data_IF_083568822451
#
_entry.id   IF_083568822451
#
_cell.length_a   1.000
_cell.length_b   1.000
_cell.length_c   1.000
_cell.angle_alpha   90.00
_cell.angle_beta   90.00
_cell.angle_gamma   90.00
#
_symmetry.space_group_name_H-M   'P 1'
#
loop_
_entity.id
_entity.type
_entity.pdbx_description
1 polymer ?
#
# COMPACT_ATOMS: atom_id res chain seq x y z
N UNK A 1 -42.19 93.90 0.48
CA UNK A 1 -41.85 93.50 -0.77
C UNK A 1 -40.20 93.07 -0.25
N UNK A 2 -39.92 92.16 -1.07
CA UNK A 2 -38.71 91.47 -0.72
C UNK A 2 -37.72 91.70 0.37
N UNK A 3 -37.12 90.55 1.08
CA UNK A 3 -35.99 89.37 0.56
C UNK A 3 -34.71 89.90 0.29
N UNK A 4 -33.19 89.35 0.85
CA UNK A 4 -33.55 87.98 1.43
C UNK A 4 -31.89 87.77 2.16
N UNK A 5 -31.56 87.67 2.93
CA UNK A 5 -30.10 86.59 3.71
C UNK A 5 -29.52 86.05 2.24
N UNK A 6 -28.26 85.62 2.29
CA UNK A 6 -27.49 84.61 2.17
C UNK A 6 -26.02 84.47 2.47
N UNK A 7 -25.39 83.49 3.51
CA UNK A 7 -24.01 83.92 3.49
C UNK A 7 -23.39 82.32 3.06
N UNK A 8 -22.35 82.16 2.55
CA UNK A 8 -21.23 80.76 3.02
C UNK A 8 -20.76 80.46 1.44
N UNK A 9 -19.22 80.60 2.02
CA UNK A 9 -18.19 79.85 0.78
C UNK A 9 -17.92 78.79 1.42
N UNK A 10 -17.64 77.78 0.30
CA UNK A 10 -17.85 76.01 0.34
C UNK A 10 -16.55 75.85 1.00
N UNK A 11 -16.51 74.47 2.05
CA UNK A 11 -15.15 73.83 2.45
C UNK A 11 -15.46 72.58 2.10
N UNK A 12 -15.10 72.03 0.83
CA UNK A 12 -15.02 70.44 0.83
C UNK A 12 -14.15 69.40 1.89
N UNK A 13 -15.06 68.94 2.34
CA UNK A 13 -14.87 67.78 3.25
C UNK A 13 -14.85 66.48 2.26
N UNK A 14 -13.20 65.84 2.02
CA UNK A 14 -12.92 64.88 1.41
C UNK A 14 -12.85 63.76 3.25
N UNK A 15 -13.86 62.82 3.11
CA UNK A 15 -14.60 61.90 3.71
C UNK A 15 -13.93 60.69 3.46
N UNK A 16 -12.49 60.02 3.74
CA UNK A 16 -11.88 59.03 3.03
C UNK A 16 -12.73 57.98 4.07
N UNK A 17 -13.82 57.17 3.61
CA UNK A 17 -14.08 56.15 4.37
C UNK A 17 -12.94 54.97 4.22
N UNK A 18 -12.45 54.76 5.17
CA UNK A 18 -11.60 53.36 4.93
C UNK A 18 -12.70 51.87 5.66
N UNK A 19 -12.98 51.59 4.41
CA UNK A 19 -13.73 50.06 4.52
C UNK A 19 -12.77 49.21 5.29
N UNK A 20 -12.52 49.10 6.65
CA UNK A 20 -11.56 47.95 7.53
C UNK A 20 -12.31 47.14 6.72
N UNK A 21 -11.68 45.96 5.93
CA UNK A 21 -11.86 45.06 5.25
C UNK A 21 -10.92 43.67 6.66
N UNK A 22 -12.12 43.05 7.10
CA UNK A 22 -11.43 41.84 8.57
C UNK A 22 -11.16 41.09 7.65
N UNK A 23 -9.96 40.97 6.89
CA UNK A 23 -9.57 39.81 6.36
C UNK A 23 -9.53 39.25 7.63
N UNK A 24 -10.22 38.21 7.83
CA UNK A 24 -10.47 36.92 8.38
C UNK A 24 -9.16 35.95 8.03
N UNK A 25 -7.80 36.38 8.21
CA UNK A 25 -7.13 35.57 8.17
C UNK A 25 -7.58 34.39 8.77
N UNK A 26 -8.32 33.20 8.40
CA UNK A 26 -8.53 32.00 8.88
C UNK A 26 -6.90 31.66 9.40
N UNK A 27 -7.39 31.54 10.84
CA UNK A 27 -6.28 31.21 11.54
C UNK A 27 -5.33 29.88 11.18
N UNK A 28 -4.36 30.46 10.65
CA UNK A 28 -3.46 28.94 10.40
C UNK A 28 -3.40 28.11 11.58
N UNK A 29 -4.20 26.98 11.05
CA UNK A 29 -4.22 26.01 11.96
C UNK A 29 -2.91 24.65 12.12
N UNK A 30 -2.02 24.69 12.93
CA UNK A 30 -1.00 24.13 13.25
C UNK A 30 -0.88 22.92 13.82
N UNK A 31 -0.96 21.35 13.13
CA UNK A 31 -0.57 20.34 13.76
C UNK A 31 0.37 19.81 14.13
N UNK A 32 0.64 19.61 15.29
CA UNK A 32 1.93 19.01 15.95
C UNK A 32 1.94 17.79 16.36
N UNK A 33 3.20 17.46 15.14
CA UNK A 33 3.29 15.72 15.07
C UNK A 33 4.15 15.50 15.12
N UNK A 34 4.89 14.35 15.80
CA UNK A 34 6.29 13.89 15.98
C UNK A 34 6.10 12.35 15.06
N UNK A 35 6.99 12.08 14.11
CA UNK A 35 6.92 11.61 13.10
C UNK A 35 8.30 10.37 13.88
N UNK A 36 7.89 8.96 13.85
CA UNK A 36 8.28 8.11 14.17
C UNK A 36 9.43 7.19 12.88
N UNK A 37 10.42 7.05 12.92
CA UNK A 37 11.08 6.22 12.14
C UNK A 37 12.01 5.32 13.15
N UNK A 38 13.11 4.37 12.18
CA UNK A 38 13.82 3.34 12.36
C UNK A 38 14.93 3.61 11.36
N UNK A 39 16.03 3.17 11.92
CA UNK A 39 17.40 3.14 11.05
C UNK A 39 18.32 2.28 11.85
N UNK A 40 18.88 1.96 11.02
CA UNK A 40 20.50 1.08 11.44
C UNK A 40 21.12 1.18 12.33
N UNK A 41 21.08 0.64 13.93
CA UNK A 41 22.07 1.27 14.72
C UNK A 41 22.80 0.30 15.33
N UNK A 42 23.90 0.33 15.17
CA UNK A 42 25.12 -1.46 15.79
C UNK A 42 24.86 -1.47 17.45
N UNK A 43 24.72 -0.41 17.96
CA UNK A 43 24.49 -0.06 19.10
C UNK A 43 23.09 -0.98 19.71
N UNK A 44 21.98 -0.58 18.87
CA UNK A 44 20.26 -1.89 19.17
C UNK A 44 21.03 -3.46 18.96
N UNK A 45 20.63 -3.94 20.31
CA UNK A 45 20.04 -5.55 20.25
C UNK A 45 19.63 -6.06 19.28
N UNK A 46 18.57 -4.96 18.62
CA UNK A 46 18.37 -5.65 17.41
C UNK A 46 18.22 -5.14 15.51
N UNK A 47 19.29 -4.15 16.11
CA UNK A 47 19.98 -3.25 14.92
C UNK A 47 19.53 -2.23 13.98
N UNK A 48 18.04 -1.98 15.02
CA UNK A 48 17.18 -0.72 14.82
C UNK A 48 17.72 -0.25 15.48
N UNK A 49 17.59 1.56 15.81
CA UNK A 49 16.31 2.52 16.62
C UNK A 49 15.86 3.33 16.12
N UNK A 50 14.90 3.50 17.20
CA UNK A 50 14.07 4.28 16.24
C UNK A 50 14.35 6.13 16.92
N UNK A 51 13.90 6.74 15.98
CA UNK A 51 13.83 8.73 16.44
C UNK A 51 12.43 9.31 16.08
N UNK A 52 12.64 9.97 17.00
CA UNK A 52 11.41 10.73 16.69
C UNK A 52 11.66 12.12 16.47
N UNK A 53 11.19 12.51 15.37
CA UNK A 53 11.22 14.15 14.78
C UNK A 53 10.19 14.04 15.10
N UNK A 54 10.08 16.18 15.44
CA UNK A 54 9.12 16.56 16.18
C UNK A 54 8.61 17.90 14.60
N UNK A 55 7.48 17.82 13.99
CA UNK A 55 7.40 18.73 12.74
C UNK A 55 5.86 19.39 13.51
N UNK A 56 5.68 20.86 12.83
CA UNK A 56 4.50 21.39 12.65
C UNK A 56 3.92 21.33 11.57
N UNK A 57 2.80 21.32 11.19
CA UNK A 57 2.26 21.08 9.94
C UNK A 57 0.96 21.86 9.71
N UNK A 58 0.67 22.43 8.41
CA UNK A 58 -0.41 23.13 8.05
C UNK A 58 -1.55 22.08 7.79
N UNK A 59 -2.45 21.90 8.80
CA UNK A 59 -3.61 21.37 8.50
C UNK A 59 -4.31 21.89 7.41
N UNK A 60 -4.38 22.77 6.78
CA UNK A 60 -5.09 23.46 5.52
C UNK A 60 -4.11 22.64 4.22
N UNK A 61 -3.00 22.31 4.74
CA UNK A 61 -2.12 21.80 3.62
C UNK A 61 -1.95 20.13 3.55
N UNK A 62 -2.78 19.46 4.71
CA UNK A 62 -2.67 18.31 5.24
C UNK A 62 -3.74 17.56 4.57
N UNK A 63 -3.91 16.23 4.07
CA UNK A 63 -4.57 15.33 3.48
C UNK A 63 -5.11 14.26 4.56
N UNK A 64 -5.73 13.53 5.21
CA UNK A 64 -6.13 12.15 5.52
C UNK A 64 -6.65 11.49 4.78
N UNK A 65 -5.85 10.03 4.22
CA UNK A 65 -6.31 9.00 3.19
C UNK A 65 -6.86 8.13 3.98
N UNK A 66 -7.87 7.85 3.98
CA UNK A 66 -9.05 6.56 4.39
C UNK A 66 -8.57 5.24 3.44
N UNK A 67 -7.47 4.14 3.25
CA UNK A 67 -7.23 3.73 2.50
C UNK A 67 -8.37 1.97 2.78
N UNK A 68 -9.50 1.78 2.09
CA UNK A 68 -10.52 0.14 1.98
C UNK A 68 -10.88 -0.50 3.13
N UNK A 69 -11.07 0.47 4.28
CA UNK A 69 -12.16 0.50 5.65
C UNK A 69 -13.45 -0.36 4.89
N UNK A 70 -13.48 -0.93 4.48
CA UNK A 70 -14.37 -1.59 3.64
C UNK A 70 -15.44 -1.99 4.49
N UNK A 71 -17.01 -2.45 4.62
CA UNK A 71 -18.23 -3.17 5.38
C UNK A 71 -18.00 -4.62 5.64
N UNK A 72 -17.16 -4.95 4.58
CA UNK A 72 -16.97 -6.83 4.90
C UNK A 72 -15.95 -7.21 4.35
N UNK A 73 -15.24 -8.00 5.21
CA UNK A 73 -13.96 -8.60 4.78
C UNK A 73 -14.38 -10.19 4.21
N UNK A 74 -13.29 -11.13 3.79
CA UNK A 74 -13.12 -12.46 3.67
C UNK A 74 -12.74 -13.30 4.76
N UNK A 75 -11.97 -12.76 5.47
CA UNK A 75 -11.97 -13.18 6.52
C UNK A 75 -12.12 -12.05 8.17
N UNK A 76 -13.27 -13.25 8.73
CA UNK A 76 -13.96 -12.55 9.92
C UNK A 76 -13.23 -11.58 10.78
N UNK A 77 -11.88 -12.41 11.01
CA UNK A 77 -11.19 -11.64 12.23
C UNK A 77 -11.02 -10.14 11.89
N UNK A 78 -10.59 -10.08 10.04
CA UNK A 78 -10.17 -8.62 9.62
C UNK A 78 -11.41 -7.37 10.05
N UNK A 79 -12.62 -8.10 9.96
CA UNK A 79 -14.02 -7.41 10.16
C UNK A 79 -14.03 -6.70 11.15
N UNK A 80 -13.68 -8.04 12.65
CA UNK A 80 -13.53 -7.59 14.01
C UNK A 80 -12.37 -6.38 14.01
N UNK A 81 -11.32 -6.56 13.75
CA UNK A 81 -10.23 -5.61 13.53
C UNK A 81 -10.42 -4.05 13.68
N UNK A 82 -11.41 -4.03 12.06
CA UNK A 82 -11.96 -2.93 11.52
C UNK A 82 -13.28 -2.45 12.53
N UNK A 83 -13.98 -3.39 12.76
CA UNK A 83 -14.78 -2.71 14.07
C UNK A 83 -14.26 -2.49 15.31
N UNK A 84 -13.27 -2.66 15.65
CA UNK A 84 -12.60 -2.62 17.20
C UNK A 84 -11.84 -1.13 16.80
N UNK A 85 -11.03 -0.70 15.69
CA UNK A 85 -10.60 0.30 15.44
C UNK A 85 -11.55 1.59 14.60
N UNK A 86 -12.17 1.29 13.75
CA UNK A 86 -13.14 2.25 13.15
C UNK A 86 -13.89 3.45 13.88
N UNK A 87 -14.27 3.28 15.47
CA UNK A 87 -14.93 4.08 15.87
C UNK A 87 -13.47 4.75 16.59
N UNK A 88 -12.83 5.08 16.91
CA UNK A 88 -11.59 5.99 17.17
C UNK A 88 -10.93 6.66 15.80
N UNK A 89 -11.14 5.53 15.21
CA UNK A 89 -10.52 6.61 13.38
C UNK A 89 -11.72 7.80 13.03
N UNK A 90 -13.27 7.21 13.43
CA UNK A 90 -13.74 8.22 12.89
C UNK A 90 -13.37 9.51 13.70
N UNK A 91 -13.10 9.13 15.34
CA UNK A 91 -12.86 10.67 16.13
C UNK A 91 -11.45 11.86 15.74
N UNK A 92 -10.58 10.70 14.54
CA UNK A 92 -9.60 11.04 14.48
C UNK A 92 -9.90 12.04 13.44
N UNK A 93 -10.93 11.51 12.51
CA UNK A 93 -11.33 12.38 10.80
C UNK A 93 -12.22 13.41 11.36
N UNK A 94 -13.00 13.21 12.52
CA UNK A 94 -14.18 14.30 12.84
C UNK A 94 -12.89 15.66 13.33
N UNK A 95 -12.18 15.19 14.03
CA UNK A 95 -11.35 15.89 14.98
C UNK A 95 -10.05 16.91 13.90
N UNK A 96 -9.39 16.26 12.68
CA UNK A 96 -8.98 16.48 11.70
C UNK A 96 -9.58 17.61 10.91
N UNK A 97 -10.65 16.92 10.24
CA UNK A 97 -11.94 18.05 9.53
C UNK A 97 -11.88 19.38 10.49
N UNK A 98 -12.42 19.27 12.00
CA UNK A 98 -12.24 20.30 12.51
C UNK A 98 -11.22 21.54 12.43
N UNK A 99 -9.94 20.97 12.00
CA UNK A 99 -8.57 21.91 12.00
C UNK A 99 -8.65 22.09 10.73
N UNK A 100 -9.21 21.88 9.75
CA UNK A 100 -8.81 21.93 8.34
C UNK A 100 -8.57 20.99 7.31
N UNK A 101 -7.65 19.99 7.62
CA UNK A 101 -7.09 18.71 7.01
C UNK A 101 -8.30 18.45 5.87
N UNK A 102 -8.04 17.72 4.85
CA UNK A 102 -8.51 17.31 3.61
C UNK A 102 -9.16 15.71 3.95
N UNK A 103 -10.14 14.99 3.69
CA UNK A 103 -10.42 14.09 4.37
C UNK A 103 -10.80 13.29 2.55
N UNK A 104 -9.85 12.06 2.79
CA UNK A 104 -9.98 11.41 1.27
C UNK A 104 -10.68 9.80 1.81
N UNK A 105 -11.94 9.61 1.35
CA UNK A 105 -12.16 7.58 1.65
C UNK A 105 -11.78 7.55 0.32
N UNK A 106 -10.83 6.36 0.02
CA UNK A 106 -10.47 5.32 -0.42
C UNK A 106 -11.02 4.21 -0.78
N UNK A 107 -12.27 3.72 -0.44
CA UNK A 107 -12.97 2.25 -0.57
C UNK A 107 -13.02 1.79 -1.73
N UNK A 108 -11.84 1.22 -2.47
CA UNK A 108 -11.40 0.57 -3.74
C UNK A 108 -12.61 -0.29 -3.88
N UNK A 109 -12.56 -0.90 -4.94
CA UNK A 109 -13.64 -1.79 -5.85
C UNK A 109 -14.77 -1.45 -5.47
N UNK A 110 -15.46 -0.28 -4.78
CA UNK A 110 -16.91 -0.10 -4.20
C UNK A 110 -17.06 1.13 -4.76
N UNK A 111 -16.40 1.87 -6.09
CA UNK A 111 -17.15 3.04 -6.01
C UNK A 111 -18.43 3.61 -6.70
N UNK A 112 -19.08 2.11 -6.83
CA UNK A 112 -20.82 2.07 -8.00
C UNK A 112 -21.53 2.55 -6.75
N UNK A 113 -21.23 2.49 -5.48
CA UNK A 113 -21.95 2.78 -3.94
C UNK A 113 -22.40 4.12 -3.57
N UNK A 114 -20.82 4.74 -4.36
CA UNK A 114 -20.67 6.01 -4.51
C UNK A 114 -21.18 7.04 -5.46
N UNK A 115 -21.66 6.88 -6.41
CA UNK A 115 -21.85 7.63 -7.72
C UNK A 115 -22.82 8.44 -7.83
N UNK A 116 -23.63 8.55 -6.91
CA UNK A 116 -24.79 9.62 -6.92
C UNK A 116 -24.22 10.39 -5.71
N UNK A 117 -23.04 10.00 -4.50
CA UNK A 117 -22.47 10.68 -3.45
C UNK A 117 -22.23 12.11 -3.71
N UNK A 118 -22.29 13.35 -2.94
CA UNK A 118 -22.27 14.60 -3.39
C UNK A 118 -20.25 14.58 -2.86
N UNK A 119 -19.38 13.40 -1.89
CA UNK A 119 -18.04 13.47 -1.88
C UNK A 119 -17.62 12.85 -3.10
N UNK A 120 -18.03 12.17 -3.94
CA UNK A 120 -17.80 11.03 -5.36
C UNK A 120 -17.61 12.39 -6.39
N UNK A 121 -18.68 13.04 -6.83
CA UNK A 121 -19.03 14.07 -7.44
C UNK A 121 -18.09 14.84 -7.50
N UNK A 122 -17.69 15.62 -5.59
CA UNK A 122 -16.58 16.21 -5.75
C UNK A 122 -14.86 15.79 -5.71
N UNK A 123 -14.61 14.59 -5.99
CA UNK A 123 -13.66 14.30 -6.30
C UNK A 123 -13.54 13.94 -8.04
N UNK A 124 -14.81 13.65 -8.08
CA UNK A 124 -14.54 13.75 -9.98
C UNK A 124 -14.83 15.42 -10.27
N UNK A 125 -15.14 16.65 -10.27
CA UNK A 125 -15.31 17.52 -10.31
C UNK A 125 -13.89 18.23 -9.91
N UNK A 126 -12.81 17.66 -9.45
CA UNK A 126 -11.72 18.44 -8.79
C UNK A 126 -11.29 18.55 -9.68
N UNK A 127 -10.00 20.20 -10.16
CA UNK A 127 -9.54 20.23 -10.88
C UNK A 127 -8.27 19.33 -11.25
N UNK A 128 -7.96 19.55 -12.81
CA UNK A 128 -7.09 18.13 -13.14
C UNK A 128 -5.86 18.84 -13.13
N UNK A 129 -4.68 18.13 -12.42
CA UNK A 129 -3.24 18.98 -12.64
C UNK A 129 -3.19 19.07 -14.20
N UNK A 130 -2.18 19.90 -13.83
CA UNK A 130 -0.93 19.78 -15.23
C UNK A 130 -0.22 18.56 -15.23
N UNK A 131 0.52 18.46 -14.11
CA UNK A 131 1.17 16.75 -14.08
C UNK A 131 0.83 16.38 -13.34
N UNK A 132 0.67 14.74 -13.79
CA UNK A 132 0.62 13.39 -13.18
C UNK A 132 2.28 12.87 -12.45
N UNK A 133 2.19 12.33 -11.34
CA UNK A 133 3.15 11.60 -11.06
C UNK A 133 3.62 10.42 -12.01
N UNK A 134 4.46 10.31 -12.30
CA UNK A 134 4.69 8.75 -13.34
C UNK A 134 3.60 7.12 -12.32
N UNK A 135 3.36 6.98 -13.60
CA UNK A 135 2.30 5.03 -12.72
C UNK A 135 1.50 6.06 -11.52
N UNK A 136 1.03 6.93 -11.57
CA UNK A 136 -0.06 7.47 -10.47
C UNK A 136 -1.01 6.71 -10.27
N UNK A 137 -1.46 6.15 -11.38
CA UNK A 137 -2.83 5.57 -11.35
C UNK A 137 -3.09 3.82 -11.21
N UNK A 138 -1.36 3.24 -11.38
CA UNK A 138 -0.79 1.95 -10.62
C UNK A 138 -0.33 1.56 -9.93
N UNK A 139 -0.80 0.36 -9.42
CA UNK A 139 -0.26 -0.23 -8.06
C UNK A 139 1.31 -0.05 -7.93
N UNK A 140 1.65 0.21 -6.74
CA UNK A 140 3.11 0.00 -6.50
C UNK A 140 3.53 -0.56 -5.68
N UNK A 141 4.30 -1.61 -6.48
CA UNK A 141 4.68 -2.91 -5.54
C UNK A 141 6.17 -2.95 -4.21
N UNK A 142 6.70 -2.08 -4.80
CA UNK A 142 8.12 -1.92 -4.39
C UNK A 142 8.78 -0.02 -4.69
N UNK A 143 9.35 0.48 -3.87
CA UNK A 143 10.02 1.94 -3.98
C UNK A 143 11.85 1.30 -3.93
N UNK A 144 12.99 2.24 -4.48
CA UNK A 144 14.08 1.83 -4.39
C UNK A 144 14.39 2.07 -2.74
N UNK A 145 13.81 2.42 -1.86
CA UNK A 145 14.53 2.22 -0.72
C UNK A 145 14.29 0.57 -0.02
N UNK A 146 13.02 0.17 -0.48
CA UNK A 146 12.62 -1.32 -0.23
C UNK A 146 13.86 -2.22 -0.67
N UNK A 147 14.86 -1.79 -2.07
CA UNK A 147 15.31 -3.05 -2.65
C UNK A 147 15.83 -4.16 -2.08
N UNK A 148 16.57 -3.55 -0.96
CA UNK A 148 17.64 -4.39 -0.16
C UNK A 148 17.16 -4.66 1.37
N UNK A 149 15.92 -4.80 0.96
CA UNK A 149 15.49 -5.03 3.11
C UNK A 149 14.41 -6.33 2.04
N UNK A 150 14.22 -7.38 3.59
CA UNK A 150 13.77 -8.49 3.11
C UNK A 150 12.63 -8.04 3.99
N UNK A 151 11.32 -8.69 3.29
CA UNK A 151 10.07 -8.51 3.64
C UNK A 151 9.58 -9.00 5.16
N UNK A 152 9.01 -8.23 6.02
CA UNK A 152 8.68 -9.11 7.09
C UNK A 152 7.90 -9.77 7.93
N UNK A 153 7.06 -10.46 6.47
CA UNK A 153 5.77 -11.55 6.69
C UNK A 153 6.04 -12.07 5.32
N UNK A 154 4.99 -13.63 5.45
CA UNK A 154 4.73 -14.14 4.32
C UNK A 154 3.29 -13.98 4.77
N UNK A 155 2.25 -13.53 3.62
CA UNK A 155 1.68 -12.91 2.65
C UNK A 155 0.69 -13.80 1.66
N UNK A 156 1.46 -14.67 1.11
CA UNK A 156 1.48 -15.62 0.29
C UNK A 156 -0.21 -16.10 0.30
N UNK A 157 -0.40 -16.61 1.33
CA UNK A 157 -1.82 -17.46 1.42
C UNK A 157 -2.92 -16.30 1.85
N UNK A 158 -2.54 -15.01 1.56
CA UNK A 158 -3.80 -14.38 1.93
C UNK A 158 -4.18 -13.79 3.30
N UNK A 159 -3.43 -13.97 4.24
CA UNK A 159 -3.63 -14.19 5.79
C UNK A 159 -4.75 -14.21 6.43
N UNK A 160 -5.25 -15.15 5.82
CA UNK A 160 -6.76 -15.59 6.49
C UNK A 160 -6.46 -16.23 7.69
N UNK A 161 -6.71 -15.49 8.63
CA UNK A 161 -6.44 -15.78 10.79
C UNK A 161 -7.24 -15.81 11.20
N UNK A 162 -8.90 -16.35 10.43
CA UNK A 162 -9.64 -17.51 10.82
C UNK A 162 -9.76 -18.25 11.49
N UNK A 163 -10.69 -19.34 12.60
CA UNK A 163 -10.96 -20.63 12.69
C UNK A 163 -11.71 -21.23 11.57
N UNK A 164 -11.25 -22.10 10.90
CA UNK A 164 -11.58 -23.20 9.49
C UNK A 164 -13.50 -23.48 9.75
N UNK A 165 -13.95 -23.82 10.68
CA UNK A 165 -15.66 -23.44 11.84
C UNK A 165 -16.00 -22.02 11.54
N UNK A 166 -15.49 -21.16 11.90
CA UNK A 166 -15.74 -19.65 11.95
C UNK A 166 -15.59 -19.15 10.45
N UNK A 167 -14.69 -19.44 9.79
CA UNK A 167 -14.32 -19.24 8.19
C UNK A 167 -15.58 -19.56 7.51
N UNK A 168 -15.89 -21.15 7.47
CA UNK A 168 -17.13 -21.57 6.85
C UNK A 168 -18.15 -21.19 6.93
N UNK A 169 -18.76 -20.58 8.21
CA UNK A 169 -19.70 -20.31 8.80
C UNK A 169 -20.15 -19.05 8.18
N UNK A 170 -19.15 -18.10 8.37
CA UNK A 170 -19.10 -17.00 7.97
C UNK A 170 -19.20 -16.77 6.23
N UNK A 171 -18.36 -17.41 5.19
CA UNK A 171 -19.00 -17.57 3.94
C UNK A 171 -20.35 -18.35 3.61
N UNK A 172 -20.78 -18.84 4.22
CA UNK A 172 -22.37 -18.69 4.24
C UNK A 172 -23.13 -18.05 4.69
N UNK A 173 -22.80 -16.87 5.70
CA UNK A 173 -23.10 -15.68 6.02
C UNK A 173 -23.03 -14.82 5.03
N UNK A 174 -21.88 -14.50 4.48
CA UNK A 174 -22.05 -13.47 3.43
C UNK A 174 -22.58 -13.90 2.21
N UNK A 175 -22.69 -15.45 1.79
CA UNK A 175 -23.49 -15.74 0.51
C UNK A 175 -25.30 -15.31 1.05
N UNK A 176 -25.58 -15.86 2.23
CA UNK A 176 -27.15 -15.37 2.86
C UNK A 176 -27.49 -14.00 2.36
N UNK A 177 -26.52 -13.10 2.71
CA UNK A 177 -26.52 -11.74 2.34
C UNK A 177 -26.18 -11.33 0.61
N UNK A 178 -26.26 -12.11 -0.38
CA UNK A 178 -25.75 -11.82 -1.28
C UNK A 178 -24.48 -11.23 -2.02
N UNK A 179 -23.74 -11.64 -0.63
CA UNK A 179 -22.14 -10.68 -1.27
C UNK A 179 -21.44 -12.64 -1.94
N UNK A 180 -20.11 -12.19 -2.28
CA UNK A 180 -19.27 -13.26 -3.14
C UNK A 180 -18.54 -13.50 -1.55
N UNK A 181 -18.49 -14.46 -1.34
CA UNK A 181 -17.59 -14.72 0.03
C UNK A 181 -15.88 -14.26 -0.45
N UNK A 182 -15.10 -14.07 -1.15
CA UNK A 182 -13.55 -13.89 -1.45
C UNK A 182 -13.47 -12.69 -1.55
N UNK A 183 -14.77 -12.13 -2.27
CA UNK A 183 -14.48 -10.66 -2.16
C UNK A 183 -15.78 -9.46 -1.92
N UNK A 184 -16.58 -9.83 -0.41
CA UNK A 184 -17.70 -9.42 0.04
C UNK A 184 -18.01 -7.64 0.50
N UNK A 185 -16.74 -6.85 0.45
CA UNK A 185 -16.95 -5.53 0.66
C UNK A 185 -18.05 -4.77 -0.86
N UNK A 186 -18.87 -3.83 -0.51
CA UNK A 186 -19.65 -3.46 -1.24
C UNK A 186 -19.56 -1.34 -1.58
N UNK A 187 -18.87 -0.88 -0.21
CA UNK A 187 -18.69 0.35 1.06
C UNK A 187 -17.67 0.41 1.46
N UNK A 188 -17.56 1.54 1.92
CA UNK A 188 -16.86 1.44 3.33
C UNK A 188 -17.57 0.91 4.66
N UNK A 189 -17.12 0.70 5.44
CA UNK A 189 -18.33 0.49 6.71
C UNK A 189 -18.84 1.87 7.39
N UNK A 190 -19.91 2.07 7.54
CA UNK A 190 -21.28 3.27 8.22
C UNK A 190 -20.20 3.53 9.57
N UNK A 191 -19.64 2.81 9.73
CA UNK A 191 -19.04 3.19 11.61
C UNK A 191 -18.11 4.86 11.10
N UNK A 192 -17.72 5.18 9.76
CA UNK A 192 -17.27 6.27 9.56
C UNK A 192 -17.69 6.72 8.66
N UNK A 193 -17.82 8.54 8.99
CA UNK A 193 -18.83 9.23 8.59
C UNK A 193 -18.39 9.74 7.61
N UNK A 194 -18.80 9.72 6.14
CA UNK A 194 -18.58 10.86 5.20
C UNK A 194 -19.30 11.83 5.01
N UNK A 195 -18.72 13.13 5.20
CA UNK A 195 -19.10 14.15 5.00
C UNK A 195 -19.23 14.65 3.72
N UNK A 196 -20.44 14.91 3.66
CA UNK A 196 -21.27 15.06 2.17
C UNK A 196 -20.69 16.91 1.77
N UNK A 197 -20.59 17.89 2.29
CA UNK A 197 -20.52 18.91 2.43
C UNK A 197 -18.78 19.15 1.91
N UNK A 198 -17.78 18.19 2.81
CA UNK A 198 -16.59 18.89 2.60
C UNK A 198 -15.37 17.62 2.58
N UNK A 199 -15.94 16.33 2.43
CA UNK A 199 -14.91 15.03 1.84
C UNK A 199 -15.64 14.80 0.82
N UNK A 200 -14.24 13.49 0.47
CA UNK A 200 -14.43 13.08 -1.26
C UNK A 200 -14.48 11.79 -0.98
N UNK A 201 -15.00 11.11 -2.37
CA UNK A 201 -14.29 9.78 -2.43
C UNK A 201 -13.75 9.62 -3.82
N UNK A 202 -12.91 8.45 -3.38
CA UNK A 202 -12.00 8.20 -4.80
C UNK A 202 -11.02 7.14 -4.14
N UNK A 203 -10.78 5.74 -5.32
CA UNK A 203 -9.91 5.02 -5.34
C UNK A 203 -8.79 5.08 -6.46
N UNK A 204 -9.29 6.37 -6.92
CA UNK A 204 -8.24 6.35 -8.60
C UNK A 204 -7.54 7.32 -8.07
N UNK A 205 -5.88 7.21 -8.74
CA UNK A 205 -4.84 7.60 -8.45
C UNK A 205 -4.68 8.94 -8.55
N UNK A 206 -5.21 9.37 -9.88
CA UNK A 206 -5.55 10.49 -10.43
C UNK A 206 -6.13 11.55 -9.88
N UNK A 207 -7.19 11.16 -9.86
CA UNK A 207 -8.52 11.76 -9.12
C UNK A 207 -8.05 12.23 -7.47
N UNK A 208 -7.23 11.27 -6.90
CA UNK A 208 -6.89 11.68 -5.58
C UNK A 208 -5.69 13.03 -5.37
N UNK A 209 -4.57 12.44 -6.62
CA UNK A 209 -4.15 13.57 -6.65
C UNK A 209 -4.19 14.94 -6.91
N UNK A 210 -5.14 15.22 -8.75
CA UNK A 210 -5.93 16.37 -8.89
C UNK A 210 -6.59 16.71 -7.21
N UNK A 211 -6.79 16.19 -6.57
CA UNK A 211 -7.73 17.11 -4.73
C UNK A 211 -6.31 17.22 -4.31
N UNK A 212 -5.18 16.27 -4.27
CA UNK A 212 -3.97 16.65 -3.07
C UNK A 212 -3.73 18.67 -4.19
N UNK A 213 -3.19 18.05 -4.97
CA UNK A 213 -2.70 19.58 -6.09
C UNK A 213 -3.61 21.16 -5.99
N UNK A 214 -5.16 20.53 -6.33
CA UNK A 214 -6.16 21.59 -5.87
C UNK A 214 -6.00 21.94 -4.66
N UNK A 215 -6.16 21.64 -3.69
CA UNK A 215 -5.70 21.69 -2.40
C UNK A 215 -3.99 22.10 -1.58
N UNK A 216 -3.33 22.61 -2.32
CA UNK A 216 -2.07 22.50 -2.17
C UNK A 216 -1.47 21.96 -0.98
N UNK A 217 -1.89 20.48 -1.00
CA UNK A 217 -1.53 19.27 -0.23
C UNK A 217 -0.08 19.14 -0.11
N UNK A 218 0.55 19.29 1.17
CA UNK A 218 2.10 18.61 1.06
C UNK A 218 1.94 17.72 1.65
N UNK A 219 1.37 17.59 2.94
CA UNK A 219 1.33 16.26 3.66
C UNK A 219 0.39 15.29 3.86
N UNK A 220 0.55 13.98 3.74
CA UNK A 220 -0.43 13.07 3.16
C UNK A 220 -0.28 12.07 4.82
N UNK A 221 -1.28 12.04 5.21
CA UNK A 221 -1.78 10.71 6.66
C UNK A 221 -2.44 9.21 6.08
N UNK A 222 -1.86 8.52 5.78
CA UNK A 222 -2.61 7.17 5.41
C UNK A 222 -2.70 7.38 6.40
N UNK A 223 -3.84 5.74 6.53
CA UNK A 223 -4.74 4.84 7.75
C UNK A 223 -5.52 4.16 6.70
N UNK A 224 -6.32 3.09 7.40
CA UNK A 224 -6.87 2.24 7.16
C UNK A 224 -6.23 0.93 6.59
N UNK A 225 -6.64 -0.26 6.11
CA UNK A 225 -6.35 -1.43 5.79
C UNK A 225 -5.92 -2.45 3.89
N UNK A 226 -5.18 -2.72 3.65
CA UNK A 226 -4.48 -4.17 4.70
C UNK A 226 -3.24 -3.14 4.60
N UNK A 227 -2.16 -2.78 6.02
CA UNK A 227 -1.09 -2.06 5.91
C UNK A 227 -0.22 -2.70 4.80
N UNK A 228 -0.07 -3.97 4.57
CA UNK A 228 1.13 -4.95 3.59
C UNK A 228 0.85 -5.01 2.14
N UNK A 229 -0.49 -4.52 1.88
CA UNK A 229 -1.24 -4.57 0.86
C UNK A 229 -1.80 -3.63 0.33
N UNK A 230 -2.73 -2.72 0.43
CA UNK A 230 -3.79 -1.79 -0.35
C UNK A 230 -2.93 -0.34 0.09
N UNK A 231 -2.52 -0.10 1.83
CA UNK A 231 -1.97 0.94 2.06
C UNK A 231 -1.06 1.39 1.47
N UNK A 232 -0.22 0.36 1.40
CA UNK A 232 1.57 0.92 0.54
C UNK A 232 1.04 0.85 -0.73
N UNK A 233 0.55 -0.27 -1.52
CA UNK A 233 0.84 -0.29 -2.64
C UNK A 233 -0.48 0.11 -3.69
N UNK A 234 -1.81 0.53 -3.17
CA UNK A 234 -2.65 1.35 -3.76
C UNK A 234 -2.35 2.69 -4.85
N UNK A 235 -2.92 2.70 -5.96
CA UNK A 235 -2.31 3.93 -6.56
C UNK A 235 -1.90 5.34 -5.47
N UNK A 236 -2.77 5.59 -4.79
CA UNK A 236 -3.07 6.70 -3.89
C UNK A 236 -2.10 6.26 -2.56
N UNK A 237 -1.78 4.83 -2.38
CA UNK A 237 -0.89 4.40 -1.53
C UNK A 237 0.40 5.22 -0.57
N UNK A 238 1.60 4.53 -0.21
CA UNK A 238 2.05 4.90 1.09
C UNK A 238 3.49 5.31 0.34
N UNK A 239 3.68 4.00 -1.02
CA UNK A 239 5.00 3.85 -2.04
C UNK A 239 4.63 5.22 -3.13
N UNK A 240 3.53 5.26 -3.72
CA UNK A 240 3.00 5.79 -4.64
C UNK A 240 3.15 7.63 -4.44
N UNK A 241 2.86 7.84 -2.62
CA UNK A 241 2.81 9.22 -2.56
C UNK A 241 4.23 9.73 -2.28
N UNK A 242 5.51 8.63 -1.72
CA UNK A 242 6.67 8.94 -1.08
C UNK A 242 7.78 9.02 -2.79
N UNK A 243 7.25 8.47 -3.87
CA UNK A 243 7.52 8.46 -5.41
C UNK A 243 7.05 9.49 -5.83
N UNK A 244 5.91 10.33 -5.38
CA UNK A 244 5.74 11.53 -5.53
C UNK A 244 5.96 12.51 -4.62
N UNK A 245 6.80 12.65 -3.69
CA UNK A 245 7.97 13.80 -3.01
C UNK A 245 6.68 14.37 -2.12
N UNK A 246 5.75 13.52 -1.66
CA UNK A 246 4.90 13.98 -0.45
C UNK A 246 5.60 14.00 0.75
N UNK A 247 5.46 14.99 1.94
CA UNK A 247 5.57 14.52 3.18
C UNK A 247 4.20 13.10 3.81
N UNK A 248 5.07 12.45 3.56
CA UNK A 248 3.84 10.78 4.22
C UNK A 248 4.46 10.21 5.33
N UNK A 249 2.96 10.43 5.85
CA UNK A 249 3.15 9.19 7.21
C UNK A 249 1.81 8.24 7.21
N UNK A 250 2.44 6.82 7.86
CA UNK A 250 1.21 5.87 8.60
C UNK A 250 1.03 6.89 9.50
N UNK A 251 -0.25 6.53 10.13
CA UNK A 251 -1.12 6.21 11.13
C UNK A 251 -1.49 5.08 12.11
N UNK A 252 0.21 4.57 12.64
CA UNK A 252 -0.04 3.37 12.78
C UNK A 252 -0.42 2.53 13.69
N UNK A 253 -1.43 3.19 14.49
CA UNK A 253 -2.61 2.46 15.05
C UNK A 253 -3.78 2.48 14.57
N UNK A 254 -4.29 3.62 13.50
CA UNK A 254 -5.02 3.24 12.88
C UNK A 254 -5.00 2.34 11.72
N UNK A 255 -4.63 1.15 11.72
CA UNK A 255 -4.40 0.57 10.38
C UNK A 255 -4.10 -1.40 10.98
N UNK A 256 -4.69 -2.07 10.01
CA UNK A 256 -4.62 -3.77 10.41
C UNK A 256 -3.83 -4.56 9.15
N UNK A 257 -3.53 -5.67 9.24
CA UNK A 257 -2.81 -6.12 8.29
C UNK A 257 -3.09 -7.73 7.18
N UNK A 258 -2.71 -7.94 6.56
CA UNK A 258 -3.70 -9.75 6.01
C UNK A 258 -1.72 -10.47 6.38
N UNK A 259 -2.43 -10.57 7.47
CA UNK A 259 -1.44 -11.95 8.24
C UNK A 259 -2.07 -13.47 8.83
N UNK A 260 -1.36 -14.44 8.41
CA UNK A 260 -1.90 -15.73 8.97
C UNK A 260 -0.91 -15.76 10.20
N UNK A 261 -0.85 -15.99 11.49
CA UNK A 261 -0.32 -16.43 12.60
C UNK A 261 0.79 -17.70 12.21
N UNK A 262 -0.35 -18.93 11.15
CA UNK A 262 0.17 -20.04 10.95
C UNK A 262 1.45 -19.96 9.79
N UNK A 263 1.59 -18.87 9.14
CA UNK A 263 2.62 -18.30 8.40
C UNK A 263 3.96 -17.97 9.16
N UNK A 264 4.69 -18.00 7.87
CA UNK A 264 6.21 -17.22 8.72
C UNK A 264 5.91 -16.07 8.62
N UNK A 265 6.49 -14.97 9.83
CA UNK A 265 7.16 -15.73 10.62
C UNK A 265 6.38 -16.05 12.45
N UNK A 266 5.22 -16.72 12.17
CA UNK A 266 5.02 -17.79 13.20
C UNK A 266 4.40 -17.32 14.45
N UNK A 267 4.08 -15.37 14.46
CA UNK A 267 4.01 -14.57 15.15
C UNK A 267 2.32 -14.46 16.01
N UNK A 268 2.15 -14.13 16.44
CA UNK A 268 0.67 -13.03 16.69
C UNK A 268 0.44 -12.34 15.51
N UNK A 269 -0.92 -12.24 15.36
CA UNK A 269 -1.18 -10.73 14.21
C UNK A 269 -0.89 -9.66 14.41
N UNK A 270 -0.97 -9.51 15.25
CA UNK A 270 -0.75 -7.65 15.97
C UNK A 270 1.04 -7.70 16.10
N UNK A 271 1.69 -8.62 16.38
CA UNK A 271 3.42 -8.83 15.52
C UNK A 271 3.52 -8.52 14.33
N UNK A 272 2.78 -9.32 13.92
CA UNK A 272 2.78 -9.21 12.18
C UNK A 272 3.08 -7.81 12.22
N UNK A 273 1.49 -7.09 12.11
CA UNK A 273 1.16 -5.74 12.05
C UNK A 273 2.35 -5.05 12.60
N UNK A 274 2.99 -5.38 13.47
CA UNK A 274 4.17 -4.23 14.06
C UNK A 274 5.40 -4.19 13.27
N UNK A 275 5.91 -5.45 12.65
CA UNK A 275 6.89 -5.96 11.88
C UNK A 275 6.54 -5.12 10.04
N UNK A 276 5.57 -5.08 9.82
CA UNK A 276 4.92 -4.23 8.77
C UNK A 276 5.13 -2.56 8.97
N UNK A 277 4.92 -2.10 10.29
CA UNK A 277 4.66 -1.02 10.68
C UNK A 277 6.63 -0.51 10.44
N UNK A 278 7.60 -1.25 11.61
CA UNK A 278 9.01 -1.49 11.53
C UNK A 278 9.21 -1.00 10.23
N UNK A 279 9.10 -1.93 9.64
CA UNK A 279 9.63 -2.29 7.73
C UNK A 279 9.18 -0.70 7.00
N UNK A 280 8.29 -0.23 7.14
CA UNK A 280 7.16 1.08 6.90
C UNK A 280 8.49 1.95 7.51
N UNK A 281 8.77 2.15 8.81
CA UNK A 281 9.51 3.09 9.42
C UNK A 281 11.18 2.55 9.10
N UNK A 282 11.52 2.00 8.28
CA UNK A 282 12.76 1.81 7.88
C UNK A 282 12.57 2.30 6.62
N UNK A 283 12.26 2.02 5.61
CA UNK A 283 12.02 1.67 4.10
C UNK A 283 11.46 2.65 3.32
N UNK A 284 10.15 3.15 4.14
CA UNK A 284 8.89 3.56 3.33
C UNK A 284 9.05 5.09 3.78
N UNK A 285 8.43 5.30 5.08
CA UNK A 285 8.33 6.38 5.44
C UNK A 285 7.93 6.47 6.91
N UNK A 286 8.01 8.09 7.44
CA UNK A 286 7.88 8.01 9.02
C UNK A 286 6.10 7.45 9.44
N UNK A 287 6.03 7.44 10.82
CA UNK A 287 4.94 7.04 11.50
C UNK A 287 4.15 8.22 11.81
N UNK A 288 3.33 8.22 12.55
CA UNK A 288 2.00 9.27 13.54
C UNK A 288 1.65 8.38 14.63
N UNK A 289 0.63 8.40 15.80
CA UNK A 289 -0.51 7.67 16.27
C UNK A 289 -1.70 8.86 16.61
N UNK A 290 -2.93 7.79 16.67
CA UNK A 290 -3.92 8.99 16.39
C UNK A 290 -4.21 9.39 18.01
N UNK A 291 -3.39 9.44 18.72
CA UNK A 291 -3.56 10.52 20.09
C UNK A 291 -2.83 11.37 19.97
N UNK A 292 -1.91 11.84 18.50
CA UNK A 292 -1.50 13.27 18.33
C UNK A 292 -2.56 13.91 17.92
N UNK A 293 -3.69 13.71 17.23
CA UNK A 293 -4.32 14.44 17.39
C UNK A 293 -5.84 14.73 18.19
N UNK A 294 -6.00 13.72 18.43
CA UNK A 294 -7.48 13.61 19.26
C UNK A 294 -6.89 13.06 20.80
N UNK A 295 -5.58 13.40 21.39
CA UNK A 295 -5.23 12.93 22.79
C UNK A 295 -5.25 12.21 23.21
N UNK A 296 -5.34 11.44 24.28
CA UNK A 296 -5.11 10.84 25.40
C UNK A 296 -3.72 9.58 24.85
N UNK A 297 -4.20 8.00 24.72
CA UNK A 297 -3.43 7.20 24.41
C UNK A 297 -3.31 6.63 23.27
N UNK A 298 -2.65 6.31 22.50
CA UNK A 298 -2.64 5.75 21.24
C UNK A 298 -3.05 4.40 21.46
N UNK A 299 -3.67 3.93 20.41
CA UNK A 299 -5.04 2.60 20.61
C UNK A 299 -3.97 1.92 20.11
N UNK A 300 -5.07 0.69 20.82
CA UNK A 300 -4.25 -0.75 20.82
C UNK A 300 -5.68 -1.75 20.93
N UNK A 301 -5.69 -2.44 19.68
CA UNK A 301 -6.37 -4.31 20.07
C UNK A 301 -6.52 -4.57 21.44
N UNK A 302 -7.51 -5.36 21.71
CA UNK A 302 -7.86 -6.38 23.15
C UNK A 302 -6.99 -7.11 22.98
N UNK A 303 -7.12 -7.72 21.99
CA UNK A 303 -5.99 -8.92 21.82
C UNK A 303 -4.58 -8.40 21.16
N UNK A 304 -3.85 -7.54 21.53
CA UNK A 304 -2.70 -7.09 21.96
C UNK A 304 -2.21 -6.99 23.20
N UNK A 305 -1.42 -8.19 23.49
CA UNK A 305 -0.80 -8.20 24.73
C UNK A 305 0.73 -7.36 24.19
N UNK A 306 0.72 -6.31 23.82
CA UNK A 306 1.43 -5.01 23.76
C UNK A 306 3.15 -5.97 23.91
N UNK A 307 3.58 -6.85 24.13
CA UNK A 307 4.60 -7.64 24.21
C UNK A 307 5.64 -8.05 22.76
N UNK A 308 6.69 -7.67 22.89
CA UNK A 308 7.30 -7.87 21.68
C UNK A 308 7.54 -9.17 21.22
N UNK A 309 7.31 -10.24 20.28
CA UNK A 309 7.79 -11.62 20.24
C UNK A 309 9.39 -11.28 19.30
N UNK A 310 9.87 -12.42 20.38
CA UNK A 310 11.13 -12.66 19.80
C UNK A 310 11.31 -12.81 18.06
N UNK A 311 12.65 -12.49 17.58
CA UNK A 311 12.96 -12.71 15.97
C UNK A 311 13.06 -13.57 16.34
N UNK A 312 12.72 -14.29 15.06
CA UNK A 312 12.37 -15.74 14.69
C UNK A 312 13.69 -16.12 13.83
N UNK A 313 14.22 -17.20 14.16
CA UNK A 313 15.30 -17.53 12.90
C UNK A 313 15.03 -17.65 11.61
N UNK A 314 16.09 -17.79 10.56
CA UNK A 314 16.09 -17.73 9.06
C UNK A 314 14.93 -18.96 8.90
N UNK A 315 13.96 -18.64 8.14
CA UNK A 315 12.73 -19.72 7.88
C UNK A 315 13.46 -20.78 7.46
N UNK A 316 12.67 -22.11 7.16
CA UNK A 316 13.15 -23.59 6.94
C UNK A 316 12.74 -23.43 5.22
N UNK A 317 13.25 -23.67 4.68
CA UNK A 317 12.83 -23.87 3.38
C UNK A 317 11.93 -25.26 2.97
N UNK A 318 12.48 -26.35 3.76
CA UNK A 318 11.28 -27.07 3.69
C UNK A 318 9.64 -26.86 4.10
N UNK A 319 9.70 -25.94 4.83
CA UNK A 319 8.43 -25.55 5.30
C UNK A 319 8.20 -24.72 5.15
N UNK A 320 8.76 -23.78 4.78
CA UNK A 320 8.44 -22.59 3.78
C UNK A 320 8.70 -21.66 3.06
N UNK A 321 8.85 -20.38 2.27
CA UNK A 321 9.25 -19.94 1.00
C UNK A 321 10.48 -18.74 2.14
N UNK A 322 11.92 -19.07 1.31
CA UNK A 322 13.04 -18.41 2.38
C UNK A 322 13.38 -17.64 1.37
N UNK A 323 14.12 -16.63 1.42
CA UNK A 323 14.75 -15.43 0.70
C UNK A 323 16.15 -16.17 0.12
N UNK A 324 16.73 -16.15 -1.29
CA UNK A 324 17.88 -16.69 -1.59
C UNK A 324 17.86 -15.76 -2.76
N UNK A 325 19.52 -15.60 -3.23
CA UNK A 325 19.83 -14.76 -4.03
C UNK A 325 20.25 -15.86 -5.33
N UNK A 326 19.48 -15.32 -6.70
CA UNK A 326 19.54 -16.04 -7.79
C UNK A 326 20.69 -15.00 -8.96
N UNK A 327 21.80 -15.59 -9.40
CA UNK A 327 22.22 -16.84 -9.56
C UNK A 327 22.40 -17.53 -7.99
N UNK A 328 22.08 -18.73 -7.98
CA UNK A 328 22.71 -19.09 -6.61
C UNK A 328 24.40 -19.98 -6.63
N UNK A 329 24.65 -19.37 -5.42
CA UNK A 329 26.60 -19.70 -5.58
C UNK A 329 26.64 -20.88 -4.78
N UNK A 330 26.35 -21.56 -4.28
CA UNK A 330 26.77 -23.38 -3.56
C UNK A 330 25.82 -24.41 -4.20
N UNK A 331 26.66 -25.25 -4.66
CA UNK A 331 25.89 -26.94 -5.05
C UNK A 331 25.74 -27.11 -3.44
N UNK A 332 24.07 -27.44 -3.15
CA UNK A 332 23.66 -27.82 -2.38
C UNK A 332 24.18 -29.36 -2.41
N UNK A 333 24.47 -30.26 -0.94
CA UNK A 333 25.12 -31.51 -0.93
C UNK A 333 24.34 -32.69 -0.93
N UNK A 334 22.98 -32.53 -1.36
CA UNK A 334 22.31 -33.02 -1.62
C UNK A 334 21.33 -32.72 -2.55
N UNK A 335 21.39 -33.58 -3.71
CA UNK A 335 20.20 -33.31 -4.80
C UNK A 335 18.71 -33.76 -4.67
N UNK A 336 17.43 -32.26 -4.37
CA UNK A 336 16.06 -32.47 -3.77
C UNK A 336 15.57 -31.39 -5.34
N UNK A 337 13.98 -32.04 -4.95
CA UNK A 337 13.24 -30.58 -5.85
C UNK A 337 13.54 -29.09 -5.20
N UNK A 338 13.25 -28.06 -5.84
CA UNK A 338 13.19 -26.56 -5.54
C UNK A 338 12.65 -26.26 -6.34
N UNK A 339 11.90 -25.10 -5.23
CA UNK A 339 10.48 -24.29 -6.71
C UNK A 339 11.54 -22.92 -5.70
N UNK A 340 11.56 -21.85 -7.07
CA UNK A 340 11.84 -20.61 -7.28
C UNK A 340 10.67 -19.73 -7.38
N UNK A 341 10.40 -18.29 -7.05
CA UNK A 341 9.12 -17.50 -7.43
C UNK A 341 10.37 -16.19 -6.83
N UNK A 342 9.77 -15.63 -7.54
CA UNK A 342 10.11 -13.99 -7.94
C UNK A 342 8.43 -13.09 -8.51
N UNK A 343 8.36 -11.87 -8.53
CA UNK A 343 7.07 -11.00 -9.07
C UNK A 343 8.06 -10.27 -10.00
N UNK A 344 7.22 -10.40 -11.58
CA UNK A 344 8.29 -9.53 -12.67
C UNK A 344 7.01 -8.69 -12.82
N UNK A 345 7.16 -7.27 -13.40
CA UNK A 345 6.36 -5.85 -14.18
C UNK A 345 7.08 -6.90 -15.68
N UNK A 346 5.85 -6.57 -16.04
CA UNK A 346 6.37 -6.77 -18.13
C UNK A 346 5.47 -5.74 -18.39
N UNK A 347 5.83 -4.66 -19.09
CA UNK A 347 5.28 -3.46 -20.13
C UNK A 347 4.85 -4.18 -20.86
N UNK A 348 3.37 -3.54 -20.78
CA UNK A 348 2.42 -3.52 -22.34
C UNK A 348 2.76 -3.77 -23.77
N UNK A 349 4.73 -2.50 -23.94
CA UNK A 349 4.67 -2.84 -25.11
C UNK A 349 5.73 -4.27 -25.55
N UNK A 350 5.83 -5.14 -24.75
CA UNK A 350 7.12 -6.03 -24.50
C UNK A 350 5.86 -7.45 -25.20
N UNK A 351 4.86 -7.43 -24.91
CA UNK A 351 3.60 -8.10 -25.65
C UNK A 351 3.14 -7.97 -26.80
N UNK A 352 3.73 -7.23 -27.79
CA UNK A 352 3.50 -6.95 -28.84
C UNK A 352 4.59 -7.98 -29.31
N UNK A 353 5.59 -8.81 -29.06
CA UNK A 353 6.40 -9.73 -29.71
C UNK A 353 6.41 -10.69 -28.68
N UNK A 354 7.07 -12.13 -29.10
CA UNK A 354 7.09 -13.29 -28.44
C UNK A 354 8.22 -13.08 -27.12
N UNK A 355 8.05 -12.76 -25.76
CA UNK A 355 8.46 -12.66 -24.44
C UNK A 355 9.25 -14.38 -24.55
N UNK A 356 10.44 -14.08 -24.29
CA UNK A 356 11.14 -15.05 -23.70
C UNK A 356 12.07 -15.42 -22.55
N UNK A 357 11.77 -16.39 -21.85
CA UNK A 357 12.49 -16.85 -20.47
C UNK A 357 13.81 -17.76 -20.66
N UNK A 358 15.50 -16.89 -20.27
CA UNK A 358 16.33 -17.58 -20.23
C UNK A 358 16.71 -18.04 -19.02
N UNK A 359 17.11 -19.42 -19.11
CA UNK A 359 17.82 -19.97 -18.40
C UNK A 359 19.04 -21.30 -18.97
N UNK A 360 20.29 -20.39 -19.36
CA UNK A 360 21.06 -21.13 -19.75
C UNK A 360 21.43 -22.80 -18.40
N UNK A 361 20.36 -23.66 -19.20
CA UNK A 361 19.73 -24.71 -18.84
C UNK A 361 20.55 -26.29 -18.86
N UNK A 362 20.69 -27.05 -17.84
CA UNK A 362 21.48 -28.32 -17.99
C UNK A 362 20.14 -29.21 -17.63
N UNK A 363 19.23 -29.45 -18.13
CA UNK A 363 17.92 -30.45 -18.25
C UNK A 363 17.10 -30.47 -17.22
N UNK A 364 15.69 -30.61 -17.56
CA UNK A 364 14.46 -30.63 -16.27
C UNK A 364 13.97 -29.77 -15.76
N UNK A 365 14.41 -28.45 -16.20
CA UNK A 365 13.69 -27.32 -14.94
C UNK A 365 12.18 -26.91 -15.68
N UNK A 366 11.50 -26.88 -14.91
CA UNK A 366 9.86 -26.16 -15.39
C UNK A 366 9.98 -24.80 -14.79
N UNK A 367 9.01 -24.07 -15.68
CA UNK A 367 8.73 -22.80 -15.35
C UNK A 367 7.11 -22.68 -15.41
N UNK A 368 6.71 -21.61 -14.83
CA UNK A 368 5.06 -21.17 -14.77
C UNK A 368 5.56 -19.81 -14.72
N UNK A 369 4.22 -19.24 -15.55
CA UNK A 369 4.05 -17.43 -15.14
C UNK A 369 2.39 -16.93 -14.76
N UNK A 370 2.08 -16.99 -13.76
CA UNK A 370 0.63 -16.93 -13.19
C UNK A 370 0.04 -17.90 -13.19
N UNK A 371 0.77 -19.21 -13.06
CA UNK A 371 0.07 -20.60 -12.55
C UNK A 371 0.12 -21.13 -13.75
N UNK A 372 0.40 -20.37 -15.40
CA UNK A 372 0.38 -21.08 -16.67
C UNK A 372 1.90 -21.93 -16.62
N UNK A 373 1.54 -22.93 -17.25
CA UNK A 373 2.79 -23.50 -17.28
C UNK A 373 3.51 -22.62 -19.22
N UNK A 374 4.70 -22.97 -18.59
CA UNK A 374 5.21 -22.39 -19.96
C UNK A 374 6.06 -23.04 -20.99
N UNK A 375 5.82 -22.45 -22.26
CA UNK A 375 6.28 -23.99 -22.93
C UNK A 375 7.88 -23.81 -23.43
N UNK A 376 8.64 -24.68 -23.77
CA UNK A 376 9.87 -24.91 -24.08
C UNK A 376 10.11 -24.25 -24.96
N UNK A 377 10.79 -22.95 -25.37
CA UNK A 377 11.36 -22.95 -27.37
C UNK A 377 12.35 -23.45 -27.55
N UNK A 378 13.87 -23.69 -27.17
CA UNK A 378 14.68 -24.82 -26.69
C UNK A 378 15.77 -24.87 -26.00
N UNK A 379 16.51 -25.71 -25.53
CA UNK A 379 17.33 -25.91 -24.97
C UNK A 379 17.77 -25.27 -23.74
N UNK A 380 17.18 -23.61 -24.45
CA UNK A 380 17.80 -22.66 -22.68
C UNK A 380 16.52 -21.91 -22.84
N UNK A 381 15.19 -21.74 -23.46
CA UNK A 381 14.63 -20.99 -23.32
C UNK A 381 13.02 -21.52 -23.08
N UNK A 382 12.35 -20.70 -22.48
CA UNK A 382 10.69 -20.89 -21.88
C UNK A 382 9.99 -19.93 -22.61
N UNK A 383 9.10 -19.90 -23.64
CA UNK A 383 8.38 -18.93 -23.95
C UNK A 383 6.91 -18.50 -22.91
N UNK A 384 6.47 -17.35 -23.00
CA UNK A 384 6.05 -16.49 -22.24
C UNK A 384 4.91 -15.77 -23.31
N UNK A 385 3.53 -17.01 -23.14
CA UNK A 385 2.63 -15.84 -23.89
C UNK A 385 2.03 -15.13 -23.46
N UNK A 386 1.81 -13.88 -24.04
CA UNK A 386 1.14 -12.66 -23.81
C UNK A 386 -0.09 -12.61 -22.78
N UNK A 387 -0.90 -13.52 -23.08
CA UNK A 387 -2.62 -13.89 -22.78
C UNK A 387 -1.89 -14.54 -21.01
N UNK A 388 -0.88 -15.20 -20.79
CA UNK A 388 -0.90 -15.39 -19.94
C UNK A 388 -0.09 -14.46 -19.08
N UNK A 389 0.03 -13.23 -18.96
CA UNK A 389 0.65 -12.49 -18.62
C UNK A 389 -0.43 -11.07 -18.11
N UNK A 390 -0.50 -10.62 -16.98
CA UNK A 390 -0.58 -9.09 -16.77
C UNK A 390 0.06 -7.76 -17.04
N UNK A 391 -0.28 -6.86 -18.36
CA UNK A 391 0.63 -6.31 -18.62
C UNK A 391 0.11 -4.92 -17.94
N UNK A 392 1.55 -4.42 -17.38
CA UNK A 392 1.96 -3.42 -17.23
C UNK A 392 1.82 -3.40 -15.09
N UNK A 393 1.85 -4.53 -14.62
CA UNK A 393 1.20 -4.88 -13.38
C UNK A 393 2.38 -6.33 -12.92
N UNK A 394 2.06 -6.40 -11.56
CA UNK A 394 2.71 -7.98 -11.33
C UNK A 394 2.92 -9.10 -11.55
N UNK A 395 3.55 -10.21 -12.26
CA UNK A 395 3.17 -11.28 -12.80
C UNK A 395 4.21 -12.41 -11.66
N UNK A 396 3.50 -13.13 -11.38
CA UNK A 396 4.37 -14.51 -11.13
C UNK A 396 5.36 -15.66 -11.97
N UNK A 397 6.31 -15.19 -11.35
CA UNK A 397 7.21 -16.20 -12.58
C UNK A 397 7.62 -17.30 -10.96
N UNK A 398 7.39 -18.58 -11.37
CA UNK A 398 7.91 -19.55 -10.75
C UNK A 398 8.48 -20.61 -11.26
N UNK A 399 9.60 -21.10 -11.57
CA UNK A 399 10.90 -21.88 -11.38
C UNK A 399 10.44 -23.94 -10.46
N UNK A 400 10.68 -24.61 -11.02
CA UNK A 400 10.89 -25.66 -10.52
C UNK A 400 12.28 -26.63 -11.22
N UNK A 401 13.32 -26.48 -10.39
CA UNK A 401 14.69 -27.55 -10.30
C UNK A 401 15.04 -28.09 -9.72
N UNK A 402 16.61 -29.09 -9.86
CA UNK A 402 16.82 -29.98 -8.69
C UNK A 402 17.60 -28.43 -7.83
N UNK A 403 18.29 -28.83 -6.91
CA UNK A 403 18.86 -27.62 -5.60
C UNK A 403 19.82 -27.37 -6.37
N UNK A 404 20.09 -26.12 -6.71
CA UNK A 404 21.24 -26.02 -7.00
C UNK A 404 21.57 -25.23 -8.77
N UNK A 405 20.49 -25.20 -9.03
CA UNK A 405 20.53 -25.87 -10.47
C UNK A 405 20.35 -23.93 -11.37
N UNK A 406 20.08 -22.82 -10.95
CA UNK A 406 19.87 -21.92 -11.32
C UNK A 406 21.16 -21.19 -11.25
N UNK A 407 21.98 -21.46 -11.98
CA UNK A 407 23.75 -20.93 -11.68
C UNK A 407 23.47 -19.65 -13.04
N UNK A 408 23.03 -19.50 -13.48
CA UNK A 408 23.48 -18.32 -14.53
C UNK A 408 21.64 -17.46 -13.90
N UNK A 409 22.40 -16.28 -14.47
CA UNK A 409 21.64 -14.82 -14.65
C UNK A 409 20.21 -14.90 -15.36
N UNK A 410 18.78 -15.24 -14.76
CA UNK A 410 18.03 -15.64 -15.57
C UNK A 410 17.33 -14.14 -16.35
N UNK A 411 17.40 -14.21 -17.45
CA UNK A 411 16.69 -13.33 -18.42
C UNK A 411 15.52 -12.87 -19.32
N UNK A 412 14.65 -12.08 -18.46
CA UNK A 412 13.38 -12.07 -19.87
C UNK A 412 13.64 -11.42 -21.21
N UNK A 413 12.97 -11.63 -22.24
CA UNK A 413 13.41 -10.37 -23.45
C UNK A 413 12.71 -10.28 -24.29
N UNK A 414 12.39 -9.25 -24.66
CA UNK A 414 11.21 -8.77 -25.38
C UNK A 414 11.96 -7.95 -26.86
N UNK A 415 11.99 -8.63 -27.98
CA UNK A 415 12.86 -7.66 -29.23
C UNK A 415 14.50 -7.63 -28.49
N UNK A 416 14.51 -6.30 -28.61
CA UNK A 416 15.81 -5.63 -27.96
C UNK A 416 15.81 -5.39 -26.95
N UNK A 417 14.62 -5.27 -25.93
CA UNK A 417 14.45 -4.93 -24.76
C UNK A 417 15.00 -6.25 -23.89
N UNK A 418 15.30 -6.38 -22.69
CA UNK A 418 15.79 -7.21 -21.90
C UNK A 418 15.89 -6.46 -20.29
N UNK A 419 15.11 -7.31 -18.96
CA UNK A 419 15.31 -7.33 -17.83
C UNK A 419 15.98 -8.59 -17.01
N UNK A 420 16.86 -8.00 -16.43
CA UNK A 420 18.02 -8.93 -15.30
C UNK A 420 16.79 -9.34 -14.21
N UNK A 421 16.79 -10.86 -14.52
CA UNK A 421 16.16 -11.28 -13.16
C UNK A 421 17.41 -11.63 -11.81
N UNK A 422 18.27 -11.34 -12.05
CA UNK A 422 19.14 -11.56 -10.91
C UNK A 422 19.09 -10.70 -9.60
N UNK A 423 19.50 -11.55 -8.82
CA UNK A 423 18.67 -10.43 -7.32
C UNK A 423 18.06 -11.71 -6.29
N UNK A 424 17.36 -11.16 -5.31
CA UNK A 424 16.25 -12.02 -4.12
C UNK A 424 15.24 -12.75 -5.20
N UNK A 425 15.20 -13.90 -4.64
CA UNK A 425 14.02 -14.28 -5.35
C UNK A 425 13.68 -15.28 -4.02
N UNK A 426 12.57 -15.98 -3.29
CA UNK A 426 11.76 -16.56 -3.13
C UNK A 426 12.55 -18.41 -3.16
N UNK A 427 12.80 -18.99 -2.24
CA UNK A 427 13.10 -20.72 -2.63
C UNK A 427 11.99 -21.57 -1.31
N UNK A 428 11.91 -22.45 -1.82
CA UNK A 428 11.16 -23.72 -0.89
C UNK A 428 11.30 -25.33 -1.51
N UNK A 429 11.82 -26.05 -0.59
CA UNK A 429 12.31 -27.48 -1.04
C UNK A 429 11.12 -28.17 -1.12
N UNK A 430 11.07 -28.77 -1.53
CA UNK A 430 9.97 -30.07 -1.82
C UNK A 430 9.33 -30.28 -3.59
N UNK A 431 8.84 -30.96 -3.42
CA UNK A 431 7.94 -31.13 -4.76
C UNK A 431 6.59 -31.73 -4.48
N UNK A 432 5.84 -30.92 -4.50
CA UNK A 432 4.21 -29.98 -4.20
C UNK A 432 4.31 -29.14 -5.52
N UNK A 433 3.12 -30.05 -6.11
CA UNK A 433 2.46 -29.08 -7.77
C UNK A 433 1.92 -27.51 -6.94
N UNK A 434 1.26 -27.21 -5.95
CA UNK A 434 0.73 -26.54 -5.32
C UNK A 434 1.55 -24.80 -5.20
N UNK A 435 2.94 -25.08 -5.60
CA UNK A 435 4.13 -24.01 -5.45
C UNK A 435 4.05 -23.41 -6.42
N UNK A 436 3.24 -24.15 -7.53
CA UNK A 436 3.43 -23.03 -9.23
C UNK A 436 2.57 -22.01 -9.19
N UNK A 437 1.99 -21.59 -8.17
CA UNK A 437 0.91 -20.39 -7.93
C UNK A 437 1.19 -19.98 -6.52
N UNK A 438 0.68 -18.68 -5.88
CA UNK A 438 0.35 -18.62 -4.85
C UNK A 438 -1.43 -18.04 -5.09
N UNK A 439 -2.20 -18.05 -3.87
CA UNK A 439 -4.06 -17.87 -4.36
C UNK A 439 -4.23 -16.82 -4.83
N UNK A 440 -3.68 -15.62 -4.98
CA UNK A 440 -3.65 -14.30 -4.63
C UNK A 440 -2.78 -13.69 -6.18
N UNK A 441 -3.23 -12.70 -6.81
CA UNK A 441 -2.26 -11.78 -7.32
C UNK A 441 -1.32 -11.93 -7.37
N UNK A 442 -0.16 -11.35 -7.98
CA UNK A 442 1.35 -10.98 -7.59
C UNK A 442 1.10 -10.22 -6.43
N UNK A 443 1.06 -8.92 -6.87
CA UNK A 443 1.21 -7.72 -6.64
C UNK A 443 0.13 -7.82 -5.13
N UNK A 444 -0.27 -8.93 -5.08
CA UNK A 444 -1.04 -8.99 -3.05
C UNK A 444 -0.65 -9.84 -2.26
N UNK A 445 -0.07 -10.82 -3.05
CA UNK A 445 0.75 -12.10 -2.32
C UNK A 445 2.01 -11.95 -1.88
N UNK A 446 2.59 -11.49 -2.97
CA UNK A 446 4.27 -11.52 -2.87
C UNK A 446 4.55 -9.93 -1.87
N UNK A 447 6.09 -10.36 -1.23
CA UNK A 447 6.63 -9.49 -0.41
C UNK A 447 7.08 -8.46 -1.41
N UNK A 448 7.95 -7.34 -1.00
CA UNK A 448 8.78 -6.36 -1.96
C UNK A 448 9.93 -6.71 -2.54
N UNK A 449 10.46 -7.77 -1.86
CA UNK A 449 11.74 -7.98 -1.98
C UNK A 449 11.99 -8.78 -2.80
N UNK A 450 10.98 -9.53 -3.72
CA UNK A 450 11.22 -10.47 -4.78
C UNK A 450 10.77 -9.84 -6.17
N UNK A 451 10.49 -8.88 -6.10
CA UNK A 451 10.39 -7.77 -7.00
C UNK A 451 11.23 -7.33 -8.31
N UNK A 452 10.82 -7.56 -9.77
CA UNK A 452 11.45 -7.12 -10.59
C UNK A 452 10.43 -6.02 -11.53
N UNK A 453 11.24 -5.09 -11.87
CA UNK A 453 10.71 -4.23 -12.75
C UNK A 453 11.94 -3.64 -14.02
N UNK A 454 11.53 -3.63 -15.06
CA UNK A 454 12.16 -2.76 -16.46
C UNK A 454 12.29 -1.50 -15.53
N UNK A 455 14.16 -1.07 -15.47
CA UNK A 455 13.64 0.67 -14.75
C UNK A 455 13.58 0.95 -15.90
N UNK A 456 12.86 2.15 -15.48
CA UNK A 456 12.00 3.63 -17.11
C UNK A 456 13.44 4.01 -17.78
N UNK A 457 13.07 4.43 -19.07
CA UNK A 457 14.53 4.51 -19.32
C UNK A 457 14.78 6.32 -18.31
N UNK A 458 15.79 6.47 -18.57
CA UNK A 458 16.21 7.86 -17.84
C UNK A 458 16.11 9.07 -18.99
#
# INVERSE_FOLDING_TARGET
>A
MFRTISINPFRLFVVCLLLGGTNDLAAQTTMEVRLRSQHESSQSPVGFESTIDRQAWDASETAIIVCDVWDYHHCLNAVRRIEEFAPRLNQVLQAARKQGVTIIHAPSDCMDAYRDHPARQRATGAEKSEKLPADIETWCSQIPSEESANYPIDQSDGGEDDDPVEHAAWAKKLESLGRNPQMPWKKQTEMLTIDPVVDYVSDRGDEVWNILQQHEIENVILVGVHTNMCVLGRPFGLRQMVKADKNVVLMRDMTDTMYNPKSWPYVSHFEGTRRIIDHIERYVCPTISSDQIIGGSEFRFAGDSGKPEPKQAAGDPHREWTVVSVPTQTPDSSPSVQWFRCVVRIPNDWTRQTIRLNFQHSGGLQAWINGNKLAIDDDKSFVVAAADVTPDDANLLVVRAATGAIRVTPMLRSGKQSLSLAGKWQTRIGDDPAYRNIPLPAKFGAGSDIVFAPKPNR
#
